data_IF_374788351474
#
_entry.id   IF_374788351474
#
_cell.length_a   1.000
_cell.length_b   1.000
_cell.length_c   1.000
_cell.angle_alpha   90.00
_cell.angle_beta   90.00
_cell.angle_gamma   90.00
#
_symmetry.space_group_name_H-M   'P 1'
#
loop_
_entity.id
_entity.type
_entity.pdbx_description
1 polymer ?
#
# COMPACT_ATOMS: atom_id res chain seq x y z
N UNK A 1 -2.03 14.39 4.58
CA UNK A 1 -1.75 14.60 5.82
C UNK A 1 -0.13 13.58 5.30
N UNK A 2 -0.15 12.58 4.39
CA UNK A 2 0.47 11.49 4.02
C UNK A 2 1.53 11.96 3.82
N UNK A 3 1.36 13.14 2.80
CA UNK A 3 2.50 13.67 1.95
C UNK A 3 3.43 13.95 3.09
N UNK A 4 2.63 15.35 3.82
CA UNK A 4 3.63 15.84 4.65
C UNK A 4 4.54 14.46 5.62
N UNK A 5 3.67 13.41 6.08
CA UNK A 5 4.54 12.86 7.12
C UNK A 5 6.27 12.48 6.19
N UNK A 6 5.92 11.85 4.64
CA UNK A 6 6.96 11.30 4.16
C UNK A 6 7.69 12.21 4.31
N UNK A 7 7.35 13.59 4.06
CA UNK A 7 8.60 14.54 3.77
C UNK A 7 9.47 14.37 5.13
N UNK A 8 8.37 14.55 6.38
CA UNK A 8 9.32 14.93 7.66
C UNK A 8 10.23 13.30 7.99
N UNK A 9 9.98 12.15 7.74
CA UNK A 9 10.70 11.27 7.61
C UNK A 9 11.56 10.73 6.76
N UNK A 10 11.66 11.67 5.64
CA UNK A 10 12.56 11.85 5.00
C UNK A 10 14.04 13.01 5.55
N UNK A 11 13.81 13.75 6.54
CA UNK A 11 14.56 14.46 7.05
C UNK A 11 16.25 13.80 7.51
N UNK A 12 15.76 13.02 8.22
CA UNK A 12 17.13 11.79 8.47
C UNK A 12 18.02 11.10 7.61
N UNK A 13 17.05 11.33 6.70
CA UNK A 13 17.96 9.96 5.39
C UNK A 13 18.65 11.44 4.79
N UNK A 14 18.36 12.91 5.24
CA UNK A 14 19.58 13.43 4.49
C UNK A 14 21.18 13.64 5.19
N UNK A 15 20.99 13.34 6.36
CA UNK A 15 22.50 12.79 6.95
C UNK A 15 23.07 11.45 6.37
N UNK A 16 22.60 10.11 5.80
CA UNK A 16 22.85 9.06 5.61
C UNK A 16 23.27 9.05 4.37
N UNK A 17 23.33 10.42 3.30
CA UNK A 17 23.83 10.44 1.92
C UNK A 17 22.68 10.51 0.84
N UNK A 18 22.64 10.90 -0.33
CA UNK A 18 21.71 11.35 -1.20
C UNK A 18 21.31 10.59 -1.62
N UNK A 19 21.97 9.27 -1.78
CA UNK A 19 21.61 7.99 -2.13
C UNK A 19 20.54 7.27 -1.22
N UNK A 20 20.45 7.44 -0.26
CA UNK A 20 19.30 6.91 0.59
C UNK A 20 17.84 7.65 0.44
N UNK A 21 18.54 9.23 0.30
CA UNK A 21 16.94 10.05 0.41
C UNK A 21 16.25 9.59 -1.07
N UNK A 22 17.04 9.36 -2.01
CA UNK A 22 16.58 9.35 -3.28
C UNK A 22 16.01 8.07 -3.55
N UNK A 23 16.08 7.04 -2.82
CA UNK A 23 15.66 5.84 -2.48
C UNK A 23 14.50 5.90 -1.88
N UNK A 24 14.31 6.72 -0.34
CA UNK A 24 13.39 7.26 -0.19
C UNK A 24 11.90 8.03 -0.73
N UNK A 25 12.68 8.90 -1.18
CA UNK A 25 11.52 9.23 -2.03
C UNK A 25 10.59 8.33 -3.07
N UNK A 26 11.71 7.83 -4.14
CA UNK A 26 11.40 7.13 -4.94
C UNK A 26 10.08 5.74 -4.12
N UNK A 27 10.11 5.42 -3.19
CA UNK A 27 9.60 4.75 -2.48
C UNK A 27 8.27 5.18 -2.16
N UNK A 28 8.86 6.48 -1.27
CA UNK A 28 7.44 7.44 -1.37
C UNK A 28 6.47 7.44 -2.34
N UNK A 29 6.74 7.71 -3.62
CA UNK A 29 5.81 8.16 -4.57
C UNK A 29 5.40 6.74 -5.25
N UNK A 30 6.01 5.49 -5.47
CA UNK A 30 5.81 4.46 -5.33
C UNK A 30 4.53 3.89 -4.61
N UNK A 31 4.94 3.83 -2.95
CA UNK A 31 3.63 3.97 -2.27
C UNK A 31 2.91 4.20 -2.13
N UNK A 32 2.87 6.18 -2.72
CA UNK A 32 1.33 6.63 -2.70
C UNK A 32 0.76 6.22 -3.86
N UNK A 33 1.17 6.06 -5.27
CA UNK A 33 0.39 5.73 -6.19
C UNK A 33 -0.11 4.10 -6.48
N UNK A 34 0.75 2.99 -5.94
CA UNK A 34 0.39 1.91 -6.71
C UNK A 34 0.08 1.44 -4.75
N UNK A 35 1.17 1.42 -3.72
CA UNK A 35 0.50 0.65 -3.01
C UNK A 35 -0.75 0.91 -2.01
N UNK A 36 -1.07 2.24 -1.75
CA UNK A 36 -2.44 2.68 -1.45
C UNK A 36 -3.50 2.06 -2.38
N UNK A 37 -3.52 2.31 -3.54
CA UNK A 37 -4.74 1.79 -4.56
C UNK A 37 -4.66 -0.07 -4.22
N UNK A 38 -3.54 -0.79 -4.17
CA UNK A 38 -4.03 -2.12 -4.33
C UNK A 38 -4.68 -2.57 -2.35
N UNK A 39 -3.95 -1.26 -1.39
CA UNK A 39 -4.37 -1.51 0.43
C UNK A 39 -5.95 -1.18 0.11
N UNK A 40 -6.60 -0.32 -0.71
CA UNK A 40 -8.14 -0.15 -0.64
C UNK A 40 -8.53 -0.93 -1.83
N UNK A 41 -7.83 -2.14 -2.63
CA UNK A 41 -8.85 -2.80 -3.59
C UNK A 41 -8.76 -3.99 -2.65
N UNK A 42 -7.56 -4.13 -1.77
CA UNK A 42 -7.38 -5.25 -0.95
C UNK A 42 -8.74 -5.22 0.04
N UNK A 43 -9.11 -4.00 0.74
CA UNK A 43 -9.96 -3.73 1.76
C UNK A 43 -11.38 -4.26 1.33
N UNK A 44 -11.46 -4.03 -0.06
CA UNK A 44 -13.18 -4.37 -0.47
C UNK A 44 -13.36 -5.63 -0.17
N UNK A 45 -12.60 -6.77 0.13
CA UNK A 45 -12.54 -8.48 0.49
C UNK A 45 -12.59 -8.53 1.87
N UNK A 46 -12.13 -7.66 2.53
CA UNK A 46 -12.22 -7.52 4.31
C UNK A 46 -13.69 -8.11 4.75
N UNK A 47 -14.14 -9.34 5.37
CA UNK A 47 -15.62 -9.47 5.64
C UNK A 47 -15.65 -9.62 7.28
N UNK A 48 -14.58 -9.66 7.54
CA UNK A 48 -14.11 -9.30 9.55
C UNK A 48 -15.07 -8.63 9.99
N UNK A 49 -15.83 -8.49 10.73
CA UNK A 49 -16.52 -7.73 11.83
C UNK A 49 -15.09 -7.48 12.77
N UNK A 50 -15.52 -6.26 13.29
CA UNK A 50 -14.02 -5.37 14.24
C UNK A 50 -14.66 -5.54 15.59
N UNK A 51 -14.50 -6.27 17.03
CA UNK A 51 -15.69 -6.03 18.23
C UNK A 51 -14.72 -4.75 18.35
N UNK A 52 -15.78 -3.42 18.86
CA UNK A 52 -14.84 -2.59 19.52
C UNK A 52 -15.21 -2.64 20.53
N UNK A 53 -15.81 -3.60 21.35
CA UNK A 53 -15.95 -3.48 22.89
C UNK A 53 -14.91 -4.37 23.69
N UNK A 54 -13.53 -4.32 22.60
CA UNK A 54 -12.21 -5.32 23.06
C UNK A 54 -11.05 -4.50 23.30
N UNK A 55 -11.17 -4.15 24.61
CA UNK A 55 -10.43 -2.72 24.84
C UNK A 55 -9.17 -3.89 24.50
N UNK A 56 -8.49 -4.30 23.58
CA UNK A 56 -7.32 -5.02 23.60
C UNK A 56 -6.15 -3.75 22.99
N UNK A 57 -5.16 -3.67 23.47
CA UNK A 57 -4.60 -2.34 23.08
C UNK A 57 -3.84 -2.55 21.24
N UNK A 58 -3.95 -4.07 20.89
CA UNK A 58 -3.96 -4.26 19.67
C UNK A 58 -5.04 -5.27 19.15
N UNK A 59 -6.11 -5.00 18.76
CA UNK A 59 -7.06 -5.40 18.37
C UNK A 59 -6.70 -5.99 16.73
N UNK A 60 -6.18 -6.96 16.09
CA UNK A 60 -6.12 -7.95 15.41
C UNK A 60 -7.50 -8.36 14.72
N UNK A 61 -8.37 -8.39 15.16
CA UNK A 61 -9.88 -9.46 14.82
C UNK A 61 -10.58 -8.57 13.50
N UNK A 62 -9.93 -7.28 13.04
CA UNK A 62 -9.97 -7.06 11.44
C UNK A 62 -8.75 -7.18 10.37
N UNK A 63 -7.88 -8.45 11.29
CA UNK A 63 -7.14 -8.35 9.81
C UNK A 63 -6.95 -10.07 9.73
N UNK A 64 -7.21 -10.39 8.32
CA UNK A 64 -7.83 -11.44 7.69
C UNK A 64 -6.93 -12.10 6.91
N UNK A 65 -6.92 -13.01 6.55
CA UNK A 65 -5.45 -14.13 5.74
C UNK A 65 -6.05 -13.11 4.59
N UNK A 66 -6.85 -12.42 4.65
CA UNK A 66 -6.43 -11.15 3.06
C UNK A 66 -5.67 -10.22 3.04
N UNK A 67 -5.70 -9.81 4.01
CA UNK A 67 -4.73 -8.42 4.40
C UNK A 67 -3.29 -9.42 4.47
N UNK A 68 -2.97 -10.27 4.72
CA UNK A 68 -1.39 -11.08 4.15
C UNK A 68 -1.24 -11.48 2.99
N UNK A 69 -2.03 -11.62 2.29
CA UNK A 69 -1.83 -12.68 1.00
C UNK A 69 -1.97 -11.31 0.46
N UNK A 70 -2.14 -10.07 0.30
CA UNK A 70 -1.96 -8.70 -0.18
C UNK A 70 -0.72 -8.19 0.27
N UNK A 71 -0.84 -8.04 1.72
CA UNK A 71 0.43 -7.21 2.61
C UNK A 71 1.86 -7.58 2.02
N UNK A 72 1.76 -9.53 1.72
CA UNK A 72 3.42 -10.08 1.34
C UNK A 72 3.61 -9.20 -0.05
N UNK A 73 2.78 -9.59 -0.89
CA UNK A 73 3.04 -9.05 -2.57
C UNK A 73 3.49 -7.52 -2.55
N UNK A 74 2.61 -6.20 -1.39
CA UNK A 74 3.01 -5.04 -1.43
C UNK A 74 4.22 -5.00 -0.90
N UNK A 75 5.16 -6.03 -0.44
CA UNK A 75 6.36 -6.25 0.34
C UNK A 75 7.63 -6.33 -0.93
N UNK A 76 7.37 -7.18 -1.40
CA UNK A 76 8.43 -8.07 -1.98
C UNK A 76 8.16 -7.79 -3.28
N UNK A 77 7.44 -6.98 -4.32
CA UNK A 77 7.25 -6.82 -5.47
C UNK A 77 7.93 -5.72 -5.93
N UNK A 78 8.35 -4.62 -4.78
CA UNK A 78 9.03 -3.38 -5.39
C UNK A 78 10.19 -3.38 -4.81
N UNK A 79 10.30 -4.54 -3.80
CA UNK A 79 11.98 -4.56 -3.30
C UNK A 79 12.22 -6.10 -4.15
N UNK A 80 11.63 -6.29 -4.44
CA UNK A 80 12.32 -7.55 -5.92
C UNK A 80 12.84 -6.89 -7.67
N UNK A 81 11.83 -5.80 -7.58
CA UNK A 81 12.25 -5.23 -8.88
C UNK A 81 13.23 -4.52 -8.57
N UNK A 82 13.42 -3.52 -7.32
CA UNK A 82 14.35 -2.90 -7.01
C UNK A 82 15.64 -3.20 -6.93
N UNK A 83 15.74 -4.92 -6.08
CA UNK A 83 17.13 -5.86 -5.98
C UNK A 83 17.53 -5.79 -7.66
N UNK A 84 16.61 -6.23 -8.47
CA UNK A 84 16.85 -7.29 -9.66
C UNK A 84 17.33 -5.94 -10.21
N UNK A 85 16.91 -4.69 -10.97
CA UNK A 85 17.45 -3.18 -11.45
C UNK A 85 18.56 -2.80 -10.62
N UNK A 86 19.13 -2.96 -9.72
CA UNK A 86 20.02 -2.41 -8.54
C UNK A 86 20.88 -3.56 -9.39
N UNK A 87 21.25 -4.86 -9.50
CA UNK A 87 22.40 -6.14 -9.27
C UNK A 87 22.46 -5.78 -11.16
N UNK A 88 21.46 -5.55 -11.73
CA UNK A 88 21.58 -6.07 -13.08
C UNK A 88 22.20 -4.69 -13.87
N UNK A 89 21.52 -3.29 -13.40
CA UNK A 89 21.74 -2.01 -14.10
C UNK A 89 22.41 -1.33 -13.22
N UNK A 90 21.93 -0.35 -12.41
CA UNK A 90 22.44 0.65 -11.40
C UNK A 90 21.35 1.00 -10.48
N UNK A 91 21.81 1.40 -9.45
CA UNK A 91 20.72 2.17 -8.11
C UNK A 91 20.18 3.01 -8.65
N UNK A 92 20.40 4.56 -9.50
CA UNK A 92 19.73 5.13 -9.90
C UNK A 92 18.69 4.47 -10.65
N UNK A 93 18.72 3.71 -11.53
CA UNK A 93 17.60 3.31 -12.72
C UNK A 93 16.92 2.22 -12.10
N UNK A 94 16.59 1.65 -10.41
CA UNK A 94 16.05 0.95 -10.15
C UNK A 94 15.20 2.12 -9.37
N UNK A 95 15.62 3.34 -8.45
CA UNK A 95 14.98 4.49 -7.94
C UNK A 95 14.08 5.21 -8.52
N UNK A 96 14.44 5.58 -10.38
CA UNK A 96 13.90 5.99 -11.57
C UNK A 96 12.84 4.85 -12.07
N UNK A 97 12.85 3.70 -12.16
CA UNK A 97 11.79 2.92 -12.56
C UNK A 97 10.62 3.04 -11.01
N UNK A 98 11.30 2.80 -9.78
CA UNK A 98 10.33 2.64 -8.93
C UNK A 98 9.21 3.85 -9.21
N UNK A 99 9.90 5.10 -9.19
CA UNK A 99 9.31 6.77 -9.32
C UNK A 99 8.32 6.79 -10.55
N UNK A 100 8.92 6.35 -11.78
CA UNK A 100 7.53 6.18 -12.35
C UNK A 100 6.68 5.42 -12.00
N UNK A 101 7.35 4.16 -12.01
CA UNK A 101 5.40 3.13 -11.76
C UNK A 101 4.57 4.02 -10.53
N UNK A 102 5.17 5.01 -9.66
CA UNK A 102 4.04 5.52 -8.17
C UNK A 102 3.58 6.33 -9.59
N UNK A 103 4.36 7.51 -9.70
CA UNK A 103 4.09 8.27 -10.73
C UNK A 103 2.76 8.14 -11.47
N UNK A 104 2.92 6.80 -12.43
CA UNK A 104 1.98 6.26 -13.41
C UNK A 104 0.66 6.23 -12.61
N UNK A 105 0.70 5.39 -11.10
CA UNK A 105 -0.40 4.84 -10.30
C UNK A 105 -0.80 6.40 -9.94
N UNK A 106 -0.51 7.49 -9.35
CA UNK A 106 -0.84 8.82 -9.23
C UNK A 106 -1.70 9.50 -10.48
N UNK A 107 -0.98 9.59 -12.16
CA UNK A 107 -2.07 9.42 -12.92
C UNK A 107 -3.08 8.60 -13.16
N UNK A 108 -3.19 7.55 -13.22
CA UNK A 108 -4.70 6.73 -13.13
C UNK A 108 -4.99 6.89 -11.82
N UNK A 109 -4.98 7.45 -10.82
CA UNK A 109 -5.75 7.44 -9.64
C UNK A 109 -7.32 7.36 -9.52
N UNK A 110 -7.38 8.31 -10.67
CA UNK A 110 -9.18 8.11 -10.53
C UNK A 110 -9.48 7.33 -11.48
N UNK A 111 -9.39 6.62 -12.43
CA UNK A 111 -9.44 4.91 -13.11
C UNK A 111 -9.53 4.23 -11.64
N UNK A 112 -8.20 4.41 -11.20
CA UNK A 112 -8.66 3.27 -10.20
C UNK A 112 -9.41 3.28 -8.70
N UNK A 113 -9.31 4.27 -8.38
CA UNK A 113 -10.62 4.81 -7.57
C UNK A 113 -12.02 4.19 -8.40
N UNK A 114 -12.49 4.36 -9.18
CA UNK A 114 -13.34 4.02 -9.99
C UNK A 114 -14.04 2.37 -10.03
N UNK A 115 -12.66 1.99 -10.42
CA UNK A 115 -12.41 0.45 -10.35
C UNK A 115 -12.51 -0.41 -8.85
N UNK A 116 -12.03 0.20 -7.92
CA UNK A 116 -12.35 -0.41 -6.13
C UNK A 116 -13.46 0.19 -6.02
N UNK A 117 -14.24 0.95 -6.08
CA UNK A 117 -15.37 1.59 -5.45
C UNK A 117 -16.76 0.38 -6.09
N UNK A 118 -16.57 0.34 -7.77
CA UNK A 118 -17.06 -0.20 -8.12
C UNK A 118 -17.22 -2.20 -7.61
N UNK A 119 -16.02 -2.42 -7.27
CA UNK A 119 -15.44 -3.78 -6.48
C UNK A 119 -16.15 -3.94 -5.27
N UNK A 120 -16.02 -2.95 -4.58
CA UNK A 120 -16.81 -2.16 -2.73
C UNK A 120 -17.70 -2.41 -3.19
N UNK A 121 -18.63 -1.75 -3.82
CA UNK A 121 -20.11 -2.26 -3.92
C UNK A 121 -20.80 -3.28 -4.51
N UNK A 122 -20.10 -3.95 -5.33
CA UNK A 122 -20.38 -5.31 -5.50
C UNK A 122 -19.96 -6.20 -4.46
N UNK A 123 -19.12 -5.86 -3.60
CA UNK A 123 -19.11 -6.69 -2.45
C UNK A 123 -20.01 -6.24 -0.91
N UNK A 124 -20.57 -4.70 -1.02
CA UNK A 124 -21.35 -4.55 -0.36
C UNK A 124 -22.47 -4.95 0.50
N UNK A 125 -23.13 -6.31 0.11
CA UNK A 125 -24.07 -7.33 0.64
C UNK A 125 -23.53 -7.88 0.86
N UNK A 126 -22.38 -8.67 0.90
CA UNK A 126 -21.91 -10.01 1.34
C UNK A 126 -20.92 -9.76 2.21
N UNK A 127 -20.16 -8.50 2.74
CA UNK A 127 -20.18 -7.62 3.81
C UNK A 127 -21.06 -8.03 4.87
N UNK A 128 -22.07 -7.22 4.53
CA UNK A 128 -22.89 -7.23 5.58
C UNK A 128 -23.89 -8.40 5.62
N UNK A 129 -24.12 -8.94 5.13
CA UNK A 129 -24.72 -10.74 5.19
C UNK A 129 -23.44 -11.95 5.90
N UNK A 130 -22.77 -11.86 5.86
CA UNK A 130 -21.85 -12.23 6.95
C UNK A 130 -20.90 -11.48 7.72
N UNK A 131 -21.20 -10.38 8.31
CA UNK A 131 -21.35 -9.55 9.59
C UNK A 131 -22.40 -10.30 10.23
N UNK A 132 -23.82 -9.75 9.61
CA UNK A 132 -25.14 -10.53 10.47
C UNK A 132 -24.69 -11.81 10.84
N UNK A 133 -24.27 -13.10 10.01
CA UNK A 133 -23.96 -14.53 10.26
C UNK A 133 -23.26 -14.64 11.81
N UNK A 134 -22.28 -13.55 11.94
CA UNK A 134 -21.53 -13.89 13.15
C UNK A 134 -22.01 -13.01 14.35
N UNK A 135 -22.88 -12.76 14.81
CA UNK A 135 -24.11 -12.50 15.53
C UNK A 135 -24.94 -13.29 16.02
#
# INVERSE_FOLDING_TARGET
VSVAILFILGVPYVFFGWKILLAHFAAAIYNIGVNTHVILWGGSFNRKKINLNQKAAFNYQGTGAVQWLIGIPLLILPMGIFALLYFTISFEIACLVLAIMGVLGIVFHQKMMTFITGKYLESKYKMIAAFDQNN
#
